data_IF_566395274078
#
_entry.id   IF_566395274078
#
_cell.length_a   1.000
_cell.length_b   1.000
_cell.length_c   1.000
_cell.angle_alpha   90.00
_cell.angle_beta   90.00
_cell.angle_gamma   90.00
#
_symmetry.space_group_name_H-M   'P 1'
#
loop_
_entity.id
_entity.type
_entity.pdbx_description
1 polymer ?
#
# COMPACT_ATOMS: atom_id res chain seq x y z
N UNK A 1 11.83 -10.09 10.73
CA UNK A 1 11.19 -8.78 10.54
C UNK A 1 9.83 -8.77 11.94
N UNK A 2 10.34 -7.95 12.74
CA UNK A 2 9.52 -7.77 13.89
C UNK A 2 8.16 -6.65 13.58
N UNK A 3 6.90 -7.66 13.93
CA UNK A 3 5.78 -6.87 13.83
C UNK A 3 5.82 -5.79 14.95
N UNK A 4 6.01 -5.73 15.91
CA UNK A 4 6.27 -4.91 17.15
C UNK A 4 7.54 -3.48 17.03
N UNK A 5 7.99 -3.59 15.68
CA UNK A 5 8.40 -2.14 15.75
C UNK A 5 7.67 -0.67 15.31
N UNK A 6 7.67 0.21 16.25
CA UNK A 6 6.83 1.34 15.76
C UNK A 6 7.03 1.93 14.69
N UNK A 7 6.12 2.60 13.86
CA UNK A 7 6.18 3.71 12.33
C UNK A 7 6.93 4.37 13.05
N UNK A 8 8.57 5.01 12.28
CA UNK A 8 9.12 5.98 12.68
C UNK A 8 8.57 7.40 11.60
N UNK A 9 8.09 8.13 11.90
CA UNK A 9 7.73 9.32 11.25
C UNK A 9 7.82 9.66 9.78
N UNK A 10 9.18 9.50 9.47
CA UNK A 10 9.35 9.33 7.96
C UNK A 10 8.33 7.98 6.94
N UNK A 11 8.20 6.86 8.26
CA UNK A 11 7.97 6.04 7.41
C UNK A 11 6.06 6.33 7.45
N UNK A 12 5.87 6.94 8.29
CA UNK A 12 4.16 7.96 8.59
C UNK A 12 3.74 8.54 7.58
N UNK A 13 4.77 9.24 6.90
CA UNK A 13 4.65 10.40 6.64
C UNK A 13 4.65 9.85 5.05
N UNK A 14 5.30 8.61 4.42
CA UNK A 14 5.49 8.05 3.39
C UNK A 14 4.42 7.51 3.01
N UNK A 15 3.49 6.49 3.89
CA UNK A 15 2.62 5.87 3.95
C UNK A 15 1.40 6.52 3.76
N UNK A 16 1.23 8.24 4.11
CA UNK A 16 0.44 8.81 4.16
C UNK A 16 0.86 9.64 2.43
N UNK A 17 1.54 10.21 2.25
CA UNK A 17 1.86 10.55 0.59
C UNK A 17 1.64 9.64 -0.77
N UNK A 18 1.82 8.54 -0.23
CA UNK A 18 1.56 7.40 -1.29
C UNK A 18 0.21 6.43 -1.39
N UNK A 19 -0.28 6.79 -0.40
CA UNK A 19 -2.05 5.82 -0.04
C UNK A 19 -2.77 6.35 -1.57
N UNK A 20 -3.06 5.64 -1.86
CA UNK A 20 -4.12 5.28 -2.88
C UNK A 20 -3.21 5.59 -4.68
N UNK A 21 -2.66 5.89 -4.21
CA UNK A 21 -1.53 6.08 -5.75
C UNK A 21 -0.56 4.90 -5.89
N UNK A 22 0.34 4.17 -4.75
CA UNK A 22 0.87 3.23 -4.36
C UNK A 22 0.44 1.52 -3.88
N UNK A 23 0.58 0.41 -4.83
CA UNK A 23 0.14 -0.46 -4.53
C UNK A 23 0.88 -0.91 -3.31
N UNK A 24 0.19 -1.60 -2.25
CA UNK A 24 0.12 -2.12 -0.96
C UNK A 24 1.83 -2.84 -0.33
N UNK A 25 2.06 -3.57 -1.88
CA UNK A 25 3.37 -4.82 -2.15
C UNK A 25 4.37 -3.48 -2.16
N UNK A 26 3.86 -2.56 -3.06
CA UNK A 26 5.43 -1.93 -3.31
C UNK A 26 5.68 -0.69 -2.07
N UNK A 27 4.72 -0.17 -1.59
CA UNK A 27 4.52 0.72 0.09
C UNK A 27 5.64 -0.03 1.09
N UNK A 28 5.18 -1.56 1.08
CA UNK A 28 5.54 -2.55 1.89
C UNK A 28 7.21 -2.77 1.64
N UNK A 29 7.50 -3.29 0.48
CA UNK A 29 8.72 -3.63 0.26
C UNK A 29 9.58 -1.81 0.80
N UNK A 30 9.03 -0.42 0.00
CA UNK A 30 10.33 0.53 0.32
C UNK A 30 10.41 0.70 1.52
N UNK A 31 9.41 0.63 2.40
CA UNK A 31 9.61 0.63 4.32
C UNK A 31 10.27 -0.58 4.59
N UNK A 32 10.66 -1.82 3.93
CA UNK A 32 11.12 -2.88 4.25
C UNK A 32 10.06 -3.61 5.46
N UNK A 33 8.56 -3.37 5.71
CA UNK A 33 7.50 -3.72 6.83
C UNK A 33 7.11 -5.01 5.95
N UNK A 34 6.57 -5.70 6.50
CA UNK A 34 5.08 -6.54 6.03
C UNK A 34 3.97 -5.78 5.64
N UNK A 35 3.11 -6.30 4.30
CA UNK A 35 1.80 -5.62 3.72
C UNK A 35 0.99 -5.55 4.86
N UNK A 36 0.66 -6.76 5.48
CA UNK A 36 -0.18 -7.08 6.32
C UNK A 36 -0.03 -5.73 7.53
N UNK A 37 0.93 -5.60 8.12
CA UNK A 37 1.78 -4.93 8.95
C UNK A 37 1.11 -3.60 8.49
N UNK A 38 1.38 -3.10 7.23
CA UNK A 38 1.03 -1.79 6.88
C UNK A 38 0.03 -1.49 6.56
N UNK A 39 -0.69 -2.13 6.30
CA UNK A 39 -2.54 -2.51 5.87
C UNK A 39 -3.27 -2.20 7.23
N UNK A 40 -2.71 -2.70 8.36
CA UNK A 40 -3.42 -2.91 9.74
C UNK A 40 -3.32 -1.53 10.19
N UNK A 41 -2.01 -0.77 10.40
CA UNK A 41 -1.39 0.19 10.40
C UNK A 41 -2.29 1.85 10.18
N UNK A 42 -2.98 1.50 8.61
CA UNK A 42 -3.38 2.12 7.87
C UNK A 42 -4.99 2.25 8.07
N UNK A 43 -5.37 1.18 8.16
CA UNK A 43 -7.16 0.93 9.01
C UNK A 43 -6.84 1.73 10.27
N UNK A 44 -6.54 1.04 11.15
CA UNK A 44 -6.22 2.15 12.09
C UNK A 44 -6.36 2.95 12.11
N UNK A 45 -5.41 4.33 11.45
CA UNK A 45 -5.68 6.03 11.14
C UNK A 45 -6.21 6.26 9.75
N UNK A 46 -7.39 4.89 9.89
CA UNK A 46 -8.32 5.63 8.56
C UNK A 46 -7.82 6.05 7.08
N UNK A 47 -6.81 5.24 6.88
CA UNK A 47 -6.01 5.40 5.83
C UNK A 47 -6.05 4.72 4.74
N UNK A 48 -7.02 4.76 3.49
CA UNK A 48 -7.40 3.86 2.61
C UNK A 48 -5.79 3.61 1.41
N UNK A 49 -5.32 2.84 1.61
CA UNK A 49 -4.04 2.24 0.83
C UNK A 49 -4.72 1.91 -0.93
N UNK A 50 -6.23 1.31 -0.66
CA UNK A 50 -6.56 1.04 -2.36
C UNK A 50 -6.49 1.70 -3.50
N UNK A 51 -5.36 1.20 -4.43
CA UNK A 51 -5.35 2.46 -5.51
C UNK A 51 -6.26 2.14 -6.65
N UNK A 52 -7.21 3.24 -7.05
CA UNK A 52 -7.86 3.06 -8.53
C UNK A 52 -7.49 2.13 -9.06
N UNK A 53 -8.63 1.63 -10.27
CA UNK A 53 -8.41 0.51 -10.86
C UNK A 53 -7.20 1.12 -12.39
N UNK A 54 -7.95 2.50 -12.53
CA UNK A 54 -6.98 3.55 -13.95
C UNK A 54 -5.79 3.94 -13.24
N UNK A 55 -5.32 4.24 -11.74
CA UNK A 55 -4.25 4.51 -11.84
C UNK A 55 -3.25 3.08 -11.78
N UNK A 56 -3.61 2.13 -10.93
CA UNK A 56 -3.02 0.85 -11.26
C UNK A 56 -2.93 0.07 -12.58
N UNK A 57 -3.98 0.44 -13.68
CA UNK A 57 -3.06 0.00 -15.11
C UNK A 57 -2.56 0.82 -15.58
N UNK A 58 -2.49 2.09 -15.04
CA UNK A 58 -1.50 3.40 -15.75
C UNK A 58 -0.31 3.07 -15.32
N UNK A 59 0.01 2.89 -13.87
CA UNK A 59 1.28 3.03 -13.75
C UNK A 59 1.80 2.20 -13.05
N UNK A 60 0.98 0.67 -12.81
CA UNK A 60 1.57 -0.82 -11.81
C UNK A 60 0.58 -1.99 -12.40
N UNK A 61 0.91 -1.67 -13.63
CA UNK A 61 -0.03 -3.21 -14.59
C UNK A 61 0.48 -4.08 -14.16
N UNK A 62 1.58 -4.47 -13.28
CA UNK A 62 2.04 -5.94 -13.07
C UNK A 62 1.77 -5.91 -11.18
N UNK A 63 0.93 -5.22 -10.34
CA UNK A 63 0.17 -5.11 -8.95
C UNK A 63 -1.31 -5.61 -9.64
N UNK A 64 -1.87 -5.21 -10.22
CA UNK A 64 -3.18 -5.37 -11.36
C UNK A 64 -3.84 -6.59 -10.24
N UNK A 65 -4.96 -6.62 -9.43
CA UNK A 65 -5.35 -7.95 -8.90
C UNK A 65 -6.18 -8.68 -9.96
N UNK A 66 -5.38 -9.69 -10.04
CA UNK A 66 -6.68 -10.61 -11.01
C UNK A 66 -8.17 -10.91 -10.88
N UNK A 67 -8.57 -10.49 -9.92
CA UNK A 67 -10.31 -10.15 -9.90
C UNK A 67 -10.40 -8.84 -10.47
N UNK A 68 -9.91 -7.90 -10.52
CA UNK A 68 -10.30 -6.74 -11.14
C UNK A 68 -9.31 -6.43 -12.60
N UNK A 69 -8.19 -7.73 -13.17
CA UNK A 69 -8.07 -7.68 -14.20
C UNK A 69 -9.18 -8.09 -14.90
N UNK A 70 -10.34 -8.94 -14.22
CA UNK A 70 -11.20 -9.86 -15.78
C UNK A 70 -12.62 -8.91 -15.65
N UNK A 71 -12.92 -8.15 -15.06
CA UNK A 71 -13.76 -7.06 -15.09
C UNK A 71 -13.42 -5.71 -16.10
N UNK A 72 -12.77 -5.68 -16.84
CA UNK A 72 -11.77 -4.71 -17.85
C UNK A 72 -12.46 -5.35 -19.26
#
# INVERSE_FOLDING_TARGET
MNPNKPYSKLEKDYIARVAGKVPLQVIASAINRPPSGVQQWANAHGIKLRVPYSIMVKHWREYVPAHQAAEA
#
